data_IF_025831674173
#
_entry.id   IF_025831674173
#
_cell.length_a   1.000
_cell.length_b   1.000
_cell.length_c   1.000
_cell.angle_alpha   90.00
_cell.angle_beta   90.00
_cell.angle_gamma   90.00
#
_symmetry.space_group_name_H-M   'P 1'
#
loop_
_entity.id
_entity.type
_entity.pdbx_description
1 polymer ?
#
# COMPACT_ATOMS: atom_id res chain seq x y z
N UNK A 1 56.75 -43.87 9.80
CA UNK A 1 56.53 -43.23 11.16
C UNK A 1 57.81 -42.63 11.47
N UNK A 2 57.89 -41.04 11.70
CA UNK A 2 58.35 -40.34 12.18
C UNK A 2 57.84 -38.95 12.53
N UNK A 3 57.99 -39.31 13.81
CA UNK A 3 57.75 -38.41 15.10
C UNK A 3 59.16 -38.30 15.53
N UNK A 4 59.98 -36.87 15.16
CA UNK A 4 60.94 -36.93 15.71
C UNK A 4 62.13 -37.59 16.13
N UNK A 5 62.67 -38.57 16.13
CA UNK A 5 63.45 -39.94 16.27
C UNK A 5 63.64 -39.66 17.75
N UNK A 6 62.61 -39.99 19.00
CA UNK A 6 62.95 -39.76 20.32
C UNK A 6 64.49 -41.20 20.48
N UNK A 7 65.28 -40.60 20.36
CA UNK A 7 66.60 -41.29 20.22
C UNK A 7 66.88 -41.90 21.65
N UNK A 8 66.43 -42.79 21.80
CA UNK A 8 66.31 -44.01 22.73
C UNK A 8 67.71 -44.79 23.16
N UNK A 9 68.92 -44.64 21.96
CA UNK A 9 70.00 -44.76 22.20
C UNK A 9 71.17 -43.40 23.05
N UNK A 10 70.54 -42.61 22.52
CA UNK A 10 70.96 -41.54 23.40
C UNK A 10 70.88 -41.10 24.32
N UNK A 11 69.46 -40.98 25.20
CA UNK A 11 68.66 -41.25 25.97
C UNK A 11 69.01 -42.54 27.13
N UNK A 12 69.08 -43.37 26.83
CA UNK A 12 69.79 -44.63 27.73
C UNK A 12 71.08 -44.16 28.26
N UNK A 13 72.21 -44.02 26.98
CA UNK A 13 73.34 -43.25 27.59
C UNK A 13 73.55 -42.14 28.31
N UNK A 14 72.79 -40.76 28.00
CA UNK A 14 72.49 -39.92 29.39
C UNK A 14 72.31 -40.34 30.70
N UNK A 15 71.23 -41.76 30.43
CA UNK A 15 70.24 -42.09 32.03
C UNK A 15 71.92 -43.29 32.46
N UNK A 16 72.60 -43.65 31.80
CA UNK A 16 73.85 -44.30 32.57
C UNK A 16 75.71 -43.43 32.81
N UNK A 17 75.73 -42.08 32.29
CA UNK A 17 76.53 -41.87 31.42
C UNK A 17 76.69 -40.53 33.18
N UNK A 18 75.30 -39.93 32.51
CA UNK A 18 75.23 -38.46 33.70
C UNK A 18 74.42 -38.80 34.82
N UNK A 19 73.88 -39.84 34.80
CA UNK A 19 72.83 -39.81 35.63
C UNK A 19 72.86 -41.56 36.59
N UNK A 20 74.19 -42.08 36.33
CA UNK A 20 74.82 -43.35 37.08
C UNK A 20 73.66 -44.07 37.25
N UNK A 21 72.88 -44.95 36.07
CA UNK A 21 71.72 -46.02 36.25
C UNK A 21 72.09 -46.98 35.36
N UNK A 22 72.22 -48.22 36.28
CA UNK A 22 72.80 -49.64 35.94
C UNK A 22 72.26 -49.89 34.08
N UNK A 23 72.72 -50.04 33.17
CA UNK A 23 72.36 -50.47 32.12
C UNK A 23 70.89 -51.37 32.03
N UNK A 24 70.40 -52.26 32.46
CA UNK A 24 68.80 -52.61 32.83
C UNK A 24 68.37 -51.25 33.24
N UNK A 25 68.72 -50.43 34.14
CA UNK A 25 67.88 -49.65 34.48
C UNK A 25 67.53 -48.65 33.75
N UNK A 26 68.59 -48.12 32.86
CA UNK A 26 68.46 -46.97 31.66
C UNK A 26 67.64 -47.99 30.04
N UNK A 27 68.25 -49.18 30.27
CA UNK A 27 67.26 -49.22 29.21
C UNK A 27 65.31 -49.57 29.57
N UNK A 28 65.52 -50.02 30.42
CA UNK A 28 63.90 -50.23 31.14
C UNK A 28 63.44 -48.75 31.18
N UNK A 29 63.79 -47.83 31.83
CA UNK A 29 63.20 -46.57 31.74
C UNK A 29 63.26 -45.99 30.65
N UNK A 30 64.05 -46.23 29.51
CA UNK A 30 64.07 -45.81 28.29
C UNK A 30 62.93 -46.38 27.35
N UNK A 31 62.73 -47.56 27.78
CA UNK A 31 61.28 -48.35 26.70
C UNK A 31 60.47 -47.74 27.52
N UNK A 32 59.83 -47.82 28.74
CA UNK A 32 58.72 -46.98 29.57
C UNK A 32 58.44 -45.89 29.03
N UNK A 33 58.78 -45.23 28.77
CA UNK A 33 59.01 -44.16 28.54
C UNK A 33 59.15 -43.56 26.65
N UNK A 34 59.95 -44.81 25.71
CA UNK A 34 59.35 -44.67 24.68
C UNK A 34 58.22 -45.08 23.61
N UNK A 35 57.93 -45.96 25.00
CA UNK A 35 56.24 -46.41 24.60
C UNK A 35 55.45 -45.72 25.23
N UNK A 36 54.98 -44.83 26.35
CA UNK A 36 54.67 -43.69 26.57
C UNK A 36 54.36 -42.43 25.31
N UNK A 37 55.37 -42.42 25.08
CA UNK A 37 55.77 -41.24 24.25
C UNK A 37 55.26 -41.75 22.68
N UNK A 38 55.23 -42.59 22.31
CA UNK A 38 54.50 -43.59 21.14
C UNK A 38 52.97 -43.63 21.13
N UNK A 39 52.47 -44.32 22.28
CA UNK A 39 51.28 -44.12 22.92
C UNK A 39 50.23 -42.90 22.79
N UNK A 40 51.30 -41.76 23.28
CA UNK A 40 50.22 -40.58 23.71
C UNK A 40 50.55 -39.44 22.75
N UNK A 41 51.29 -39.61 21.83
CA UNK A 41 51.08 -38.42 21.04
C UNK A 41 50.72 -38.70 19.18
N UNK A 42 49.97 -38.36 18.76
CA UNK A 42 49.39 -38.30 17.43
C UNK A 42 50.64 -38.45 16.62
N UNK A 43 51.06 -39.34 15.40
CA UNK A 43 52.08 -39.47 14.74
C UNK A 43 51.98 -38.26 13.99
N UNK A 44 53.03 -37.24 13.55
CA UNK A 44 53.45 -36.26 12.76
C UNK A 44 52.32 -36.55 11.66
N UNK A 45 52.71 -37.42 10.81
CA UNK A 45 51.98 -37.97 9.60
C UNK A 45 50.77 -37.89 9.81
N UNK A 46 49.62 -38.02 10.41
CA UNK A 46 48.09 -37.78 11.72
C UNK A 46 47.94 -36.04 11.81
N UNK A 47 48.88 -35.45 12.30
CA UNK A 47 48.62 -33.71 12.37
C UNK A 47 48.82 -33.74 10.79
N UNK A 48 50.22 -33.72 10.21
CA UNK A 48 49.78 -33.19 9.35
C UNK A 48 48.51 -33.87 7.62
N UNK A 49 48.17 -34.72 8.36
CA UNK A 49 46.42 -35.01 7.86
C UNK A 49 45.63 -34.15 8.00
N UNK A 50 45.78 -34.36 9.24
CA UNK A 50 44.54 -32.89 10.04
C UNK A 50 44.63 -31.66 9.43
N UNK A 51 45.82 -30.79 9.22
CA UNK A 51 46.16 -30.05 8.48
C UNK A 51 45.70 -29.86 7.07
N UNK A 52 46.03 -31.18 6.51
CA UNK A 52 45.54 -30.76 4.88
C UNK A 52 43.81 -31.04 4.95
N UNK A 53 43.32 -32.12 5.70
CA UNK A 53 41.61 -31.95 6.05
C UNK A 53 41.27 -30.40 6.16
N UNK A 54 41.27 -29.61 7.16
CA UNK A 54 41.38 -28.79 7.82
C UNK A 54 41.37 -27.24 6.13
N UNK A 55 42.60 -27.45 5.91
CA UNK A 55 43.36 -26.61 4.69
C UNK A 55 41.81 -26.79 3.66
N UNK A 56 41.56 -28.63 3.14
CA UNK A 56 40.35 -28.53 2.23
C UNK A 56 39.16 -28.09 2.24
N UNK A 57 38.77 -28.11 4.22
CA UNK A 57 37.25 -27.69 4.34
C UNK A 57 37.26 -25.93 4.25
N UNK A 58 38.26 -25.45 4.54
CA UNK A 58 38.42 -24.00 4.56
C UNK A 58 38.06 -23.55 3.10
N UNK A 59 38.71 -24.34 1.94
CA UNK A 59 39.29 -24.18 0.42
C UNK A 59 37.11 -24.19 -0.21
N UNK A 60 36.71 -25.14 0.37
CA UNK A 60 35.59 -25.43 0.32
C UNK A 60 34.57 -24.42 0.79
N UNK A 61 34.65 -23.81 1.99
CA UNK A 61 33.77 -23.32 2.76
C UNK A 61 34.16 -21.86 1.86
N UNK A 62 35.24 -21.47 1.52
CA UNK A 62 34.90 -20.05 1.10
C UNK A 62 34.42 -20.44 -0.12
N UNK A 63 35.00 -21.58 -1.00
CA UNK A 63 33.99 -21.52 -2.59
C UNK A 63 32.33 -21.63 -2.17
N UNK A 64 31.91 -21.82 -0.74
CA UNK A 64 30.53 -22.08 -0.69
C UNK A 64 30.18 -21.00 -0.76
N UNK A 65 30.90 -19.71 0.64
CA UNK A 65 30.48 -18.52 0.30
C UNK A 65 30.44 -17.78 -0.42
N UNK A 66 31.25 -17.85 -1.51
CA UNK A 66 31.41 -17.07 -2.36
C UNK A 66 30.11 -17.23 -3.48
N UNK A 67 29.90 -18.67 -3.50
CA UNK A 67 28.47 -18.95 -4.14
C UNK A 67 27.15 -18.38 -3.77
N UNK A 68 27.18 -18.42 -2.77
CA UNK A 68 26.00 -18.18 -2.01
C UNK A 68 25.92 -16.65 -1.40
N UNK A 69 27.04 -15.94 -1.41
CA UNK A 69 27.15 -14.34 -1.72
C UNK A 69 27.05 -13.64 -3.18
N UNK A 70 27.20 -14.57 -4.13
CA UNK A 70 26.44 -13.93 -5.50
C UNK A 70 24.89 -14.66 -5.89
N UNK A 71 25.06 -15.66 -5.25
CA UNK A 71 23.40 -15.88 -5.00
C UNK A 71 22.38 -15.27 -4.47
N UNK A 72 22.80 -14.25 -3.25
CA UNK A 72 22.16 -13.10 -2.78
C UNK A 72 22.22 -12.05 -3.40
N UNK A 73 23.33 -11.68 -4.14
CA UNK A 73 23.40 -10.67 -5.51
C UNK A 73 22.31 -10.95 -6.21
N UNK A 74 22.22 -11.70 -6.59
CA UNK A 74 21.39 -12.49 -7.60
C UNK A 74 19.61 -12.44 -7.80
N UNK A 75 19.55 -12.40 -6.61
CA UNK A 75 18.39 -12.30 -6.10
C UNK A 75 18.06 -11.49 -5.37
N UNK A 76 18.65 -10.29 -5.03
CA UNK A 76 18.57 -8.93 -4.65
C UNK A 76 18.07 -7.76 -6.20
N UNK A 77 18.99 -8.26 -7.02
CA UNK A 77 18.96 -7.67 -8.48
C UNK A 77 17.79 -7.99 -8.95
N UNK A 78 17.03 -9.19 -8.88
CA UNK A 78 15.39 -9.46 -9.29
C UNK A 78 14.86 -9.74 -8.53
N UNK A 79 14.66 -8.74 -7.07
CA UNK A 79 13.56 -8.44 -6.45
C UNK A 79 13.42 -7.17 -6.79
N UNK A 80 14.48 -6.34 -6.84
CA UNK A 80 14.70 -5.01 -7.36
C UNK A 80 14.07 -4.16 -8.72
N UNK A 81 14.09 -5.78 -9.83
CA UNK A 81 13.87 -5.43 -10.51
C UNK A 81 11.91 -5.70 -10.55
N UNK A 82 11.65 -6.91 -9.71
CA UNK A 82 9.86 -7.18 -9.50
C UNK A 82 9.54 -5.76 -8.91
N UNK A 83 10.27 -5.20 -7.93
CA UNK A 83 9.60 -3.83 -7.47
C UNK A 83 9.48 -2.88 -8.04
N UNK A 84 10.48 -2.94 -9.05
CA UNK A 84 10.26 -1.65 -10.10
C UNK A 84 9.43 -2.10 -11.14
N UNK A 85 8.96 -3.14 -11.64
CA UNK A 85 8.06 -3.32 -12.38
C UNK A 85 6.64 -3.17 -12.09
N UNK A 86 6.44 -3.78 -10.76
CA UNK A 86 5.16 -3.59 -9.85
C UNK A 86 4.78 -2.01 -9.87
N UNK A 87 5.96 -1.18 -9.31
CA UNK A 87 5.59 -0.19 -9.61
C UNK A 87 4.99 1.05 -10.64
N UNK A 88 5.90 0.53 -11.51
CA UNK A 88 5.41 1.32 -12.63
C UNK A 88 3.94 0.54 -12.97
N UNK A 89 3.59 -0.48 -13.04
CA UNK A 89 2.07 -1.10 -13.64
C UNK A 89 1.02 -0.44 -12.06
N UNK A 90 1.23 0.29 -11.36
CA UNK A 90 0.38 0.17 -9.99
C UNK A 90 0.28 1.98 -10.15
N UNK A 91 1.32 3.07 -10.93
CA UNK A 91 1.67 3.91 -11.62
C UNK A 91 0.44 3.70 -12.87
N UNK A 92 0.58 3.03 -13.81
CA UNK A 92 -0.11 3.09 -14.64
C UNK A 92 -1.95 2.80 -14.79
N UNK A 93 -2.10 2.41 -13.33
CA UNK A 93 -3.21 1.44 -12.89
C UNK A 93 -4.48 3.00 -12.39
N UNK A 94 -3.11 3.23 -11.49
CA UNK A 94 -3.90 4.26 -11.01
C UNK A 94 -3.77 5.71 -12.12
N UNK A 95 -3.58 6.08 -13.03
CA UNK A 95 -3.57 7.01 -13.81
C UNK A 95 -4.79 6.30 -14.64
N UNK A 96 -4.88 5.29 -14.62
CA UNK A 96 -6.17 4.78 -15.99
C UNK A 96 -7.14 4.90 -15.18
N UNK A 97 -7.47 4.54 -13.90
CA UNK A 97 -8.43 5.14 -12.61
C UNK A 97 -9.16 6.31 -12.58
N UNK A 98 -7.81 7.13 -12.32
CA UNK A 98 -8.48 8.86 -12.09
C UNK A 98 -8.85 9.45 -13.45
N UNK A 99 -7.98 8.84 -14.68
CA UNK A 99 -8.69 8.86 -15.65
C UNK A 99 -10.45 8.77 -15.99
N UNK A 100 -10.72 7.33 -15.57
CA UNK A 100 -12.08 7.02 -15.58
C UNK A 100 -13.25 7.78 -14.63
N UNK A 101 -12.58 8.13 -13.82
CA UNK A 101 -13.11 8.91 -12.85
C UNK A 101 -13.30 10.86 -13.27
N UNK A 102 -12.02 11.26 -13.80
CA UNK A 102 -12.38 12.16 -14.76
C UNK A 102 -13.89 12.10 -15.85
N UNK A 103 -13.70 11.08 -16.35
CA UNK A 103 -14.91 10.80 -17.81
C UNK A 103 -16.28 10.90 -16.52
N UNK A 104 -16.31 9.95 -15.52
CA UNK A 104 -17.33 9.66 -15.00
C UNK A 104 -18.55 10.67 -14.21
N UNK A 105 -17.21 12.04 -13.70
CA UNK A 105 -17.44 13.19 -13.03
C UNK A 105 -17.74 14.75 -14.28
N UNK A 106 -17.28 14.71 -15.00
CA UNK A 106 -17.75 15.03 -16.42
C UNK A 106 -18.80 15.02 -16.93
N UNK A 107 -19.56 13.08 -16.98
CA UNK A 107 -20.30 13.05 -17.13
C UNK A 107 -21.78 13.27 -16.11
N UNK A 108 -21.72 12.86 -14.94
CA UNK A 108 -22.01 13.67 -14.12
C UNK A 108 -22.99 14.62 -14.07
N UNK A 109 -21.82 15.57 -13.96
CA UNK A 109 -21.92 17.10 -14.04
C UNK A 109 -23.27 17.76 -15.48
N UNK A 110 -22.41 16.66 -16.83
CA UNK A 110 -23.46 17.27 -17.51
C UNK A 110 -24.76 16.66 -17.25
N UNK A 111 -25.08 15.52 -16.71
CA UNK A 111 -26.51 15.06 -16.62
C UNK A 111 -26.95 16.68 -15.44
N UNK A 112 -26.44 16.51 -14.58
CA UNK A 112 -27.04 17.78 -13.44
C UNK A 112 -27.47 18.60 -13.84
N UNK A 113 -26.39 19.45 -14.97
CA UNK A 113 -26.58 20.48 -15.52
C UNK A 113 -27.95 20.73 -16.64
N UNK A 114 -28.00 19.32 -17.12
CA UNK A 114 -29.51 18.74 -18.03
C UNK A 114 -30.57 19.47 -16.86
N UNK A 115 -30.41 18.07 -15.88
CA UNK A 115 -31.41 18.38 -14.96
C UNK A 115 -31.90 19.44 -14.67
N UNK A 116 -31.02 20.27 -14.37
CA UNK A 116 -31.19 21.71 -13.30
C UNK A 116 -32.05 22.88 -15.06
N UNK A 117 -31.70 22.27 -15.90
CA UNK A 117 -31.76 23.32 -17.22
C UNK A 117 -33.54 23.05 -17.11
N UNK A 118 -33.81 21.72 -17.08
CA UNK A 118 -34.80 20.96 -17.28
C UNK A 118 -36.11 21.79 -16.00
N UNK A 119 -35.48 21.76 -14.89
CA UNK A 119 -36.30 22.14 -13.81
C UNK A 119 -36.58 23.74 -13.78
N UNK A 120 -35.08 24.11 -14.31
CA UNK A 120 -36.07 25.89 -14.49
C UNK A 120 -36.63 26.23 -15.90
N UNK A 121 -36.71 25.51 -16.72
CA UNK A 121 -38.14 25.19 -17.77
C UNK A 121 -39.00 25.42 -17.01
N UNK A 122 -39.23 23.89 -16.24
CA UNK A 122 -40.43 23.59 -15.85
C UNK A 122 -40.91 24.82 -14.83
N UNK A 123 -40.19 25.45 -14.16
CA UNK A 123 -40.49 26.53 -13.26
C UNK A 123 -40.91 28.52 -13.96
N UNK A 124 -40.21 28.23 -15.11
CA UNK A 124 -40.52 29.31 -15.92
C UNK A 124 -42.08 29.20 -16.50
N UNK A 125 -42.14 28.04 -17.02
CA UNK A 125 -43.92 27.31 -17.65
C UNK A 125 -45.05 27.42 -16.53
N UNK A 126 -44.63 27.08 -15.36
CA UNK A 126 -45.67 26.86 -14.30
C UNK A 126 -45.88 28.83 -13.70
N UNK A 127 -44.86 29.19 -13.56
CA UNK A 127 -45.04 30.53 -13.40
C UNK A 127 -45.81 31.71 -14.52
N UNK A 128 -45.68 31.24 -15.93
CA UNK A 128 -46.21 31.69 -16.50
C UNK A 128 -47.88 31.37 -17.19
N UNK A 129 -47.87 30.01 -16.06
CA UNK A 129 -49.46 29.39 -16.14
C UNK A 129 -50.26 30.30 -15.00
N UNK A 130 -49.55 30.11 -13.84
CA UNK A 130 -49.98 31.43 -12.64
C UNK A 130 -50.23 32.84 -13.27
N UNK A 131 -49.00 33.38 -14.15
CA UNK A 131 -49.40 34.83 -14.34
C UNK A 131 -50.78 34.75 -15.19
N UNK A 132 -51.02 33.79 -16.22
CA UNK A 132 -51.56 33.53 -16.53
C UNK A 132 -53.49 33.41 -16.28
N UNK A 133 -53.45 32.56 -15.42
CA UNK A 133 -54.53 32.25 -14.21
C UNK A 133 -54.98 33.95 -13.48
N UNK A 134 -54.08 34.52 -12.83
CA UNK A 134 -54.47 35.36 -12.04
C UNK A 134 -54.95 36.77 -13.31
N UNK A 135 -54.26 36.69 -14.59
CA UNK A 135 -55.04 37.63 -15.36
C UNK A 135 -56.42 37.47 -15.50
N UNK A 136 -56.60 36.08 -15.89
CA UNK A 136 -58.08 35.60 -16.08
C UNK A 136 -59.10 36.24 -14.95
N UNK A 137 -58.70 35.51 -13.32
CA UNK A 137 -59.11 35.62 -12.58
C UNK A 137 -59.72 37.25 -12.14
N UNK A 138 -58.52 38.44 -12.59
CA UNK A 138 -58.61 40.05 -12.93
C UNK A 138 -59.66 40.47 -14.06
N UNK A 139 -59.59 39.86 -14.94
CA UNK A 139 -61.08 39.94 -15.96
C UNK A 139 -61.88 39.56 -15.59
N UNK A 140 -61.79 38.17 -14.90
CA UNK A 140 -63.83 38.29 -14.09
C UNK A 140 -64.18 39.03 -13.21
N UNK A 141 -63.50 39.85 -12.26
CA UNK A 141 -63.40 40.19 -11.20
C UNK A 141 -64.01 41.79 -11.98
N UNK A 142 -62.96 42.40 -12.91
CA UNK A 142 -63.45 43.65 -13.23
C UNK A 142 -65.24 43.60 -14.07
N UNK A 143 -65.55 42.66 -14.87
CA UNK A 143 -66.48 42.49 -15.32
C UNK A 143 -67.87 42.04 -14.31
N UNK A 144 -67.51 41.30 -12.92
CA UNK A 144 -68.42 41.36 -11.94
C UNK A 144 -68.50 42.27 -11.12
N UNK A 145 -67.71 43.35 -11.34
CA UNK A 145 -68.01 44.67 -10.93
C UNK A 145 -68.57 45.47 -11.95
N UNK A 146 -68.36 45.67 -12.90
CA UNK A 146 -69.11 46.43 -13.91
C UNK A 146 -70.53 45.98 -14.02
N UNK A 147 -70.84 44.92 -13.44
CA UNK A 147 -71.95 44.37 -13.65
C UNK A 147 -72.61 45.10 -12.29
N UNK A 148 -72.26 44.85 -11.79
CA UNK A 148 -72.33 44.93 -10.14
C UNK A 148 -73.29 46.41 -9.95
N UNK A 149 -71.91 47.20 -10.80
CA UNK A 149 -72.29 48.67 -10.50
C UNK A 149 -73.37 49.58 -11.29
N UNK A 150 -72.93 48.84 -12.82
CA UNK A 150 -73.86 48.85 -13.71
C UNK A 150 -75.35 48.87 -13.47
N UNK A 151 -75.41 47.50 -12.48
CA UNK A 151 -76.88 47.27 -11.78
C UNK A 151 -77.25 47.92 -10.25
N UNK A 152 -76.26 48.17 -9.80
CA UNK A 152 -76.64 49.34 -8.90
C UNK A 152 -77.11 50.70 -9.35
N UNK A 153 -76.52 51.56 -10.51
CA UNK A 153 -76.83 52.56 -11.06
C UNK A 153 -78.33 52.55 -11.57
N UNK A 154 -78.77 51.51 -12.17
CA UNK A 154 -79.97 51.85 -12.94
C UNK A 154 -81.03 51.15 -12.12
N UNK A 155 -80.32 50.44 -10.52
CA UNK A 155 -81.36 51.19 -9.29
C UNK A 155 -82.08 52.04 -8.94
N UNK A 156 -80.69 53.20 -9.00
CA UNK A 156 -80.37 54.65 -8.20
C UNK A 156 -81.44 55.34 -9.30
N UNK A 157 -81.67 55.33 -10.46
CA UNK A 157 -82.00 55.89 -11.77
C UNK A 157 -83.61 55.62 -11.38
N UNK A 158 -83.73 54.27 -11.72
CA UNK A 158 -84.97 53.71 -11.04
C UNK A 158 -85.96 54.46 -10.16
N UNK A 159 -85.00 54.33 -9.07
CA UNK A 159 -85.65 55.13 -7.73
C UNK A 159 -85.61 56.33 -7.49
N UNK A 160 -84.90 57.06 -8.32
CA UNK A 160 -85.11 58.85 -8.71
C UNK A 160 -86.20 59.25 -9.69
N UNK A 161 -85.89 58.18 -10.52
CA UNK A 161 -87.27 58.36 -11.85
C UNK A 161 -88.82 58.59 -10.49
N UNK A 162 -88.96 57.62 -10.07
CA UNK A 162 -90.19 57.05 -9.26
C UNK A 162 -90.48 58.65 -8.34
N UNK A 163 -89.32 58.48 -7.40
CA UNK A 163 -89.63 59.77 -6.90
C UNK A 163 -89.65 60.77 -7.92
N UNK A 164 -89.59 61.62 -9.00
CA UNK A 164 -89.89 62.35 -9.10
C UNK A 164 -91.74 62.35 -9.67
N UNK A 165 -91.90 61.06 -9.97
CA UNK A 165 -93.50 60.98 -10.68
C UNK A 165 -94.38 61.03 -9.49
N UNK A 166 -93.45 60.69 -8.49
CA UNK A 166 -94.46 60.79 -6.95
C UNK A 166 -94.29 61.50 -6.03
N UNK A 167 -93.20 62.37 -6.22
CA UNK A 167 -93.37 63.83 -5.28
C UNK A 167 -94.36 64.38 -5.67
N UNK A 168 -95.11 65.17 -5.35
CA UNK A 168 -96.46 66.36 -5.27
C UNK A 168 -96.03 67.56 -5.98
N UNK A 169 -96.15 67.85 -7.01
CA UNK A 169 -96.18 69.46 -7.37
C UNK A 169 -96.53 70.08 -6.64
N UNK A 170 -95.07 70.50 -5.97
CA UNK A 170 -95.46 71.80 -4.89
C UNK A 170 -95.67 73.12 -5.79
N UNK A 171 -96.88 73.60 -5.29
CA UNK A 171 -97.10 75.24 -5.72
C UNK A 171 -96.41 76.32 -5.12
#
# INVERSE_FOLDING_TARGET
MSLAAFDTLKFARTLRDSAHFSAEQAEGLTAAIAEAVQEGLPAKAEVQAGFVSVRTEIGTLRTEMKTEFAAVRSEMAAEFAAVRSEMAAEFVAVRSEMAAEFVAVRSEMKTEFAAVRSEMAGFQNENRAEFRAIRAEMKILEQSMTIKLGAMLLAMTGIVVAAIRYLPSAH
#
